data_IF_222547315580
#
_entry.id   IF_222547315580
#
_cell.length_a   1.000
_cell.length_b   1.000
_cell.length_c   1.000
_cell.angle_alpha   90.00
_cell.angle_beta   90.00
_cell.angle_gamma   90.00
#
_symmetry.space_group_name_H-M   'P 1'
#
loop_
_entity.id
_entity.type
_entity.pdbx_description
1 polymer ?
#
# COMPACT_ATOMS: atom_id res chain seq x y z
N UNK A 1 -6.88 -2.98 -3.34
CA UNK A 1 -7.21 -2.99 -1.92
C UNK A 1 -6.56 -1.50 -1.75
N UNK A 2 -6.22 -1.79 0.11
CA UNK A 2 -5.68 -0.47 0.96
C UNK A 2 -4.41 -1.17 1.86
N UNK A 3 -3.07 -0.52 1.23
CA UNK A 3 -1.88 -1.32 1.66
C UNK A 3 -1.33 0.04 2.39
N UNK A 4 -0.04 -0.31 3.03
CA UNK A 4 0.86 0.16 4.26
C UNK A 4 2.18 0.43 3.00
N UNK A 5 2.65 1.65 3.02
CA UNK A 5 3.87 1.35 2.58
C UNK A 5 5.12 1.37 3.04
N UNK A 6 5.99 0.57 3.79
CA UNK A 6 6.34 -0.26 4.92
C UNK A 6 8.04 0.01 4.28
N UNK A 7 8.24 0.13 3.20
CA UNK A 7 9.88 -0.24 2.43
C UNK A 7 9.56 0.69 1.01
N UNK A 8 10.96 2.01 1.11
CA UNK A 8 10.77 2.68 -0.79
C UNK A 8 12.25 2.05 -0.86
N UNK A 9 12.72 1.15 -1.98
CA UNK A 9 13.62 1.02 -2.63
C UNK A 9 14.52 2.15 -3.16
N UNK A 10 15.75 2.15 -3.14
CA UNK A 10 16.55 3.86 -4.02
C UNK A 10 16.06 4.69 -5.06
N UNK A 11 15.74 3.55 -5.87
CA UNK A 11 15.61 4.27 -6.93
C UNK A 11 13.84 4.80 -6.78
N UNK A 12 12.93 4.53 -5.79
CA UNK A 12 11.95 5.08 -6.05
C UNK A 12 11.21 4.56 -6.98
N UNK A 13 11.37 3.04 -7.65
CA UNK A 13 10.30 2.74 -8.77
C UNK A 13 9.89 1.43 -8.29
N UNK A 14 10.22 0.54 -6.78
CA UNK A 14 9.48 0.07 -6.26
C UNK A 14 9.10 0.33 -4.69
N UNK A 15 8.31 -0.18 -3.83
CA UNK A 15 7.32 -0.16 -2.82
C UNK A 15 7.42 -1.63 -2.37
N UNK A 16 7.50 -2.15 -1.14
CA UNK A 16 6.87 -2.86 -0.32
C UNK A 16 5.58 -2.65 0.41
N UNK A 17 4.57 -3.15 0.32
CA UNK A 17 3.42 -2.31 0.56
C UNK A 17 2.48 -3.91 1.66
N UNK A 18 2.36 -3.61 2.72
CA UNK A 18 2.02 -4.25 3.26
C UNK A 18 0.37 -4.21 3.90
N UNK A 19 -0.28 -5.71 3.28
CA UNK A 19 -1.80 -5.66 3.38
C UNK A 19 -2.26 -6.23 4.71
N UNK A 20 -3.10 -5.90 5.41
CA UNK A 20 -3.67 -6.72 7.09
C UNK A 20 -5.01 -6.66 6.85
N UNK A 21 -5.42 -7.25 7.72
CA UNK A 21 -7.27 -7.25 7.95
C UNK A 21 -7.80 -6.14 8.64
N UNK A 22 -8.51 -6.14 9.23
CA UNK A 22 -9.50 -5.56 9.94
C UNK A 22 -8.84 -5.87 11.57
N UNK A 23 -8.41 -6.90 11.97
CA UNK A 23 -8.21 -6.95 13.26
C UNK A 23 -6.31 -6.60 13.06
N UNK A 24 -5.78 -5.96 12.27
CA UNK A 24 -4.19 -5.74 12.26
C UNK A 24 -3.13 -7.01 11.90
N UNK A 25 -4.07 -7.83 11.09
CA UNK A 25 -3.11 -9.48 10.63
C UNK A 25 -2.38 -9.70 9.38
N UNK A 26 -1.44 -9.43 9.10
CA UNK A 26 -0.93 -9.32 7.99
C UNK A 26 -0.99 -10.46 6.92
N UNK A 27 -1.85 -9.82 5.66
CA UNK A 27 -2.44 -11.21 4.80
C UNK A 27 -0.97 -11.37 3.86
N UNK A 28 -0.38 -10.30 3.26
CA UNK A 28 0.39 -10.06 2.47
C UNK A 28 1.50 -9.14 2.67
N UNK A 29 2.53 -9.37 1.95
CA UNK A 29 3.67 -7.94 1.97
C UNK A 29 4.17 -8.15 0.30
N UNK A 30 3.76 -6.88 -0.54
CA UNK A 30 4.02 -7.26 -1.95
C UNK A 30 5.19 -6.00 -2.38
N UNK A 31 6.14 -6.47 -3.41
CA UNK A 31 6.46 -5.50 -4.10
C UNK A 31 5.72 -4.76 -5.60
N UNK A 32 5.53 -3.92 -5.03
CA UNK A 32 4.69 -3.12 -5.58
C UNK A 32 5.60 -1.90 -6.87
N UNK A 33 5.34 -1.62 -8.48
CA UNK A 33 5.65 -0.66 -9.36
C UNK A 33 5.24 0.66 -8.84
N UNK A 34 5.63 1.43 -8.88
CA UNK A 34 5.08 3.48 -8.83
C UNK A 34 3.74 3.34 -9.37
N UNK A 35 3.54 2.79 -10.67
CA UNK A 35 2.44 3.09 -11.30
C UNK A 35 1.22 2.04 -10.84
N UNK A 36 1.65 1.32 -9.95
CA UNK A 36 0.46 0.49 -9.23
C UNK A 36 -0.23 1.00 -7.94
N UNK A 37 0.97 2.28 -7.51
CA UNK A 37 0.52 2.68 -5.93
C UNK A 37 0.14 4.38 -6.42
N UNK A 38 -1.24 4.38 -5.62
CA UNK A 38 -1.81 5.59 -5.58
C UNK A 38 -2.12 6.10 -3.83
N UNK A 39 -1.09 7.19 -3.73
CA UNK A 39 -1.09 7.90 -2.60
C UNK A 39 -2.77 8.20 -2.19
N UNK A 40 -3.01 8.04 -1.16
CA UNK A 40 -4.35 8.40 -0.57
C UNK A 40 -4.34 9.55 0.15
N UNK A 41 -4.83 11.27 0.23
CA UNK A 41 -4.91 12.21 0.87
C UNK A 41 -5.52 11.99 2.33
N UNK A 42 -4.82 12.20 3.44
CA UNK A 42 -5.45 12.11 4.78
C UNK A 42 -7.05 12.19 4.62
N UNK A 43 -7.70 12.98 4.09
CA UNK A 43 -9.47 12.72 3.62
C UNK A 43 -10.13 11.72 2.82
N UNK A 44 -9.79 10.97 2.36
CA UNK A 44 -9.90 10.76 0.85
C UNK A 44 -11.13 8.81 1.97
N UNK A 45 -12.31 9.30 1.77
CA UNK A 45 -13.22 8.31 2.27
C UNK A 45 -12.74 6.57 1.25
N UNK A 46 -12.15 6.04 1.55
CA UNK A 46 -12.20 4.28 0.45
C UNK A 46 -13.20 4.63 -0.05
N UNK A 47 -12.49 4.56 -1.54
CA UNK A 47 -14.11 4.08 -2.49
C UNK A 47 -14.59 2.87 -2.47
N UNK A 48 -15.79 2.31 -1.76
CA UNK A 48 -16.60 1.54 -1.85
C UNK A 48 -17.51 1.05 -3.26
N UNK A 49 -16.55 -0.32 -3.82
CA UNK A 49 -16.78 -0.70 -5.12
C UNK A 49 -17.38 -2.09 -4.34
#
# INVERSE_FOLDING_TARGET
GIGTVVHIYQDRKNYEVEFVTSEGATIAVLTLPEHDIRSRALREMPQSR
#
